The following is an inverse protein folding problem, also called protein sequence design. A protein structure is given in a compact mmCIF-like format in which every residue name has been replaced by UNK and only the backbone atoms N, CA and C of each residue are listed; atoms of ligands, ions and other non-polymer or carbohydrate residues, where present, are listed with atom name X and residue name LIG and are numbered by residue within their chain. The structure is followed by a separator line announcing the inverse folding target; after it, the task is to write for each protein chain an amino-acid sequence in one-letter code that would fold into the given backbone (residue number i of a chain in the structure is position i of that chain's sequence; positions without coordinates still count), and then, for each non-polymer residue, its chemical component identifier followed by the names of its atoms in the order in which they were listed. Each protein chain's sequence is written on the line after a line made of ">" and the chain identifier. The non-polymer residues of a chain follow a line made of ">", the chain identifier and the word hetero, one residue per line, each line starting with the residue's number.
data_IF_928496399523
#
_entry.id   IF_928496399523
#
_cell.length_a   1.000
_cell.length_b   1.000
_cell.length_c   1.000
_cell.angle_alpha   90.00
_cell.angle_beta   90.00
_cell.angle_gamma   90.00
#
_symmetry.space_group_name_H-M   'P 1'
#
loop_
_entity.id
_entity.type
_entity.pdbx_description
1 polymer ?
#
# COMPACT_ATOMS: atom_id res chain seq x y z
N UNK A 1 -11.87 -1.19 -25.74
CA UNK A 1 -12.65 -0.77 -27.20
C UNK A 1 -11.50 1.02 -27.24
N UNK A 2 -11.36 1.59 -26.48
CA UNK A 2 -10.41 3.04 -26.89
C UNK A 2 -8.79 2.66 -27.54
N UNK A 3 -8.35 1.38 -26.39
CA UNK A 3 -7.05 0.93 -26.56
C UNK A 3 -6.91 0.12 -28.10
N UNK A 4 -8.13 -0.30 -28.85
CA UNK A 4 -7.48 -1.26 -30.27
C UNK A 4 -7.18 0.33 -31.17
N UNK A 5 -6.31 -0.67 -32.01
CA UNK A 5 -5.52 0.63 -33.11
C UNK A 5 -6.70 1.09 -34.18
N UNK A 6 -7.51 0.88 -34.55
CA UNK A 6 -8.63 1.55 -34.57
C UNK A 6 -9.47 2.85 -33.90
N UNK A 7 -9.31 2.52 -32.73
CA UNK A 7 -9.69 3.95 -32.04
C UNK A 7 -9.21 4.59 -31.29
N UNK A 8 -7.63 4.26 -31.32
CA UNK A 8 -6.66 5.32 -31.32
C UNK A 8 -6.16 5.97 -32.90
N UNK A 9 -6.33 5.22 -33.74
CA UNK A 9 -6.41 6.36 -35.18
C UNK A 9 -7.42 7.20 -35.00
N UNK A 10 -8.28 7.19 -34.59
CA UNK A 10 -9.40 8.04 -34.56
C UNK A 10 -9.36 9.04 -33.28
N UNK A 11 -8.31 8.95 -32.71
CA UNK A 11 -8.26 10.05 -31.77
C UNK A 11 -9.32 9.56 -30.31
N UNK A 12 -9.76 8.40 -29.88
CA UNK A 12 -10.59 7.93 -29.11
C UNK A 12 -9.20 7.25 -27.56
N UNK A 13 -8.27 7.78 -27.95
CA UNK A 13 -7.10 6.80 -26.65
C UNK A 13 -7.37 7.58 -25.72
N UNK A 14 -7.38 9.31 -25.42
CA UNK A 14 -7.23 10.07 -24.42
C UNK A 14 -8.57 10.14 -23.47
N UNK A 15 -9.67 10.17 -24.49
CA UNK A 15 -10.95 10.30 -23.59
C UNK A 15 -11.16 8.81 -22.44
N UNK A 16 -11.01 7.69 -23.89
CA UNK A 16 -10.66 6.56 -22.98
C UNK A 16 -10.12 6.01 -21.70
N UNK A 17 -9.11 6.69 -21.86
CA UNK A 17 -8.05 6.89 -20.50
C UNK A 17 -8.68 7.38 -19.59
N UNK A 18 -9.17 8.44 -19.69
CA UNK A 18 -9.22 9.48 -18.35
C UNK A 18 -10.89 9.04 -17.92
N UNK A 19 -11.69 8.33 -18.74
CA UNK A 19 -12.72 7.85 -17.98
C UNK A 19 -12.24 6.30 -17.57
N UNK A 20 -11.41 5.91 -17.81
CA UNK A 20 -10.77 4.67 -16.96
C UNK A 20 -9.85 4.89 -15.52
N UNK A 21 -9.44 5.79 -15.83
CA UNK A 21 -8.48 6.12 -15.07
C UNK A 21 -9.65 6.62 -13.49
N UNK A 22 -10.65 7.14 -14.00
CA UNK A 22 -12.04 7.31 -12.74
C UNK A 22 -12.78 6.44 -12.87
N UNK A 23 -13.00 5.72 -13.22
CA UNK A 23 -13.70 4.63 -12.93
C UNK A 23 -13.12 3.33 -12.08
N UNK A 24 -11.91 3.33 -12.32
CA UNK A 24 -10.65 2.19 -11.31
C UNK A 24 -10.96 3.14 -9.84
N UNK A 25 -10.58 4.32 -10.08
CA UNK A 25 -10.32 5.18 -8.88
C UNK A 25 -11.27 4.72 -7.72
N UNK A 26 -12.80 4.96 -8.51
CA UNK A 26 -14.30 4.92 -7.44
C UNK A 26 -14.07 2.92 -7.12
N UNK A 27 -13.35 1.95 -7.53
CA UNK A 27 -13.65 0.61 -7.41
C UNK A 27 -12.47 0.54 -5.93
N UNK A 28 -11.67 1.39 -6.01
CA UNK A 28 -10.51 1.05 -4.93
C UNK A 28 -10.71 1.23 -3.94
N UNK A 29 -12.13 1.52 -3.39
CA UNK A 29 -12.63 2.19 -1.75
C UNK A 29 -13.44 1.16 -1.16
N UNK A 30 -13.05 -0.08 -1.21
CA UNK A 30 -13.53 -0.96 -0.44
C UNK A 30 -12.94 -2.24 0.16
N UNK A 31 -11.95 -1.79 0.61
CA UNK A 31 -11.05 -2.63 1.87
C UNK A 31 -11.82 -2.87 2.93
N UNK A 32 -12.37 -4.20 3.44
CA UNK A 32 -12.91 -3.83 4.76
C UNK A 32 -12.65 -5.03 5.53
N UNK A 33 -11.58 -5.04 6.60
CA UNK A 33 -11.41 -6.45 7.55
C UNK A 33 -12.27 -6.45 8.21
N UNK A 34 -13.17 -7.81 8.17
CA UNK A 34 -13.93 -8.36 9.29
C UNK A 34 -13.53 -8.41 10.55
N UNK A 35 -13.98 -8.28 11.92
CA UNK A 35 -13.75 -8.59 13.27
C UNK A 35 -13.58 -10.00 13.12
N UNK A 36 -12.71 -10.44 13.95
CA UNK A 36 -13.20 -11.96 14.15
C UNK A 36 -12.51 -11.82 15.81
N UNK A 37 -13.86 -12.69 16.36
CA UNK A 37 -14.28 -13.04 17.66
C UNK A 37 -13.20 -14.15 18.17
N UNK A 38 -12.53 -13.82 18.99
CA UNK A 38 -11.76 -14.93 19.87
C UNK A 38 -12.65 -16.35 20.18
N UNK A 39 -11.99 -17.44 19.12
CA UNK A 39 -12.85 -18.81 19.33
C UNK A 39 -11.93 -19.19 19.94
N UNK A 40 -12.19 -20.28 20.98
CA UNK A 40 -11.32 -20.77 21.77
C UNK A 40 -12.15 -21.94 21.45
N UNK A 41 -11.32 -22.65 20.41
CA UNK A 41 -11.54 -24.51 19.75
C UNK A 41 -11.20 -25.44 20.51
N UNK A 42 -12.42 -26.27 20.87
CA UNK A 42 -11.75 -27.91 21.67
C UNK A 42 -11.26 -28.68 20.51
N UNK A 43 -10.48 -29.31 20.03
CA UNK A 43 -10.19 -30.19 19.28
C UNK A 43 -11.17 -31.47 19.63
N UNK A 44 -11.29 -32.30 18.88
CA UNK A 44 -11.93 -33.49 19.07
C UNK A 44 -11.08 -34.57 19.96
N UNK A 45 -9.69 -34.27 20.34
CA UNK A 45 -9.26 -34.86 21.48
C UNK A 45 -9.19 -34.17 22.93
N UNK A 46 -10.57 -33.48 23.35
CA UNK A 46 -10.18 -32.45 24.27
C UNK A 46 -9.20 -31.04 25.09
N UNK A 47 -8.40 -31.53 23.98
CA UNK A 47 -7.28 -29.97 24.01
C UNK A 47 -7.94 -28.57 23.42
N UNK A 48 -8.20 -27.81 24.99
CA UNK A 48 -8.44 -26.47 24.20
C UNK A 48 -6.95 -25.56 23.12
N UNK A 49 -7.50 -25.32 22.56
CA UNK A 49 -6.01 -24.37 21.97
C UNK A 49 -6.61 -23.22 22.14
N UNK A 50 -6.20 -22.29 22.45
CA UNK A 50 -6.30 -20.94 22.49
C UNK A 50 -5.70 -20.30 21.29
N UNK A 51 -6.43 -19.85 20.54
CA UNK A 51 -5.53 -19.53 18.91
C UNK A 51 -5.01 -17.65 19.30
N UNK A 52 -4.22 -17.91 19.69
CA UNK A 52 -3.31 -16.43 19.80
C UNK A 52 -3.18 -15.47 18.44
N UNK A 53 -3.94 -14.54 18.96
CA UNK A 53 -4.49 -13.56 17.54
C UNK A 53 -3.34 -13.11 17.41
N UNK A 54 -2.31 -12.92 17.58
CA UNK A 54 -1.14 -11.85 17.33
C UNK A 54 -0.53 -12.54 15.91
N UNK A 55 -0.09 -13.74 17.12
CA UNK A 55 0.53 -14.95 16.21
C UNK A 55 -0.03 -15.42 14.41
N UNK A 56 -1.71 -15.46 14.84
CA UNK A 56 -2.41 -15.68 13.70
C UNK A 56 -2.94 -14.49 12.64
N UNK A 57 -2.52 -13.63 13.02
CA UNK A 57 -2.88 -12.16 12.33
C UNK A 57 -1.13 -11.88 11.32
N UNK A 58 -0.17 -12.11 11.75
CA UNK A 58 1.27 -11.88 11.76
C UNK A 58 1.29 -13.28 10.26
N UNK A 59 0.74 -14.20 10.33
CA UNK A 59 0.34 -15.16 9.49
C UNK A 59 -0.61 -14.90 8.10
N UNK A 60 -1.37 -14.54 8.79
CA UNK A 60 -2.42 -14.11 7.76
C UNK A 60 -1.92 -12.80 6.87
N UNK A 61 -1.21 -11.93 7.42
CA UNK A 61 -0.45 -10.70 6.79
C UNK A 61 0.80 -11.08 5.65
N UNK A 62 1.11 -11.83 6.38
CA UNK A 62 2.16 -12.53 5.57
C UNK A 62 2.11 -13.37 4.67
N UNK A 63 1.11 -14.09 4.41
CA UNK A 63 -0.11 -14.91 3.33
C UNK A 63 -0.74 -14.14 2.48
N UNK A 64 -1.03 -12.32 2.77
CA UNK A 64 -1.80 -11.92 2.06
C UNK A 64 -0.64 -11.20 1.90
N UNK A 65 0.47 -10.54 2.13
CA UNK A 65 1.49 -9.83 0.98
C UNK A 65 2.65 -10.58 0.45
N UNK A 66 2.70 -12.10 0.30
CA UNK A 66 3.57 -12.71 -0.41
C UNK A 66 1.84 -13.18 -1.60
N UNK A 67 0.93 -13.23 -1.30
CA UNK A 67 -0.10 -13.25 -2.53
C UNK A 67 -0.38 -11.95 -3.11
N UNK A 68 -0.22 -10.81 -2.54
CA UNK A 68 0.08 -9.52 -3.49
C UNK A 68 0.87 -9.04 -4.44
N UNK A 69 2.24 -9.32 -3.54
CA UNK A 69 3.61 -9.65 -4.35
C UNK A 69 3.59 -10.37 -5.58
N UNK A 70 3.45 -11.90 -5.34
CA UNK A 70 2.64 -12.59 -6.31
C UNK A 70 2.01 -12.38 -7.77
N UNK A 71 1.16 -11.75 -7.48
CA UNK A 71 0.17 -10.89 -8.34
C UNK A 71 0.79 -10.04 -8.71
N UNK A 72 1.73 -9.03 -8.37
CA UNK A 72 2.45 -8.07 -9.08
C UNK A 72 3.34 -8.52 -9.65
N UNK A 73 3.30 -9.72 -10.06
CA UNK A 73 4.61 -10.39 -11.41
C UNK A 73 3.59 -10.66 -12.44
N UNK A 74 2.08 -10.79 -12.50
CA UNK A 74 1.25 -10.43 -13.64
C UNK A 74 1.99 -9.37 -14.55
N UNK A 75 2.64 -8.16 -14.18
CA UNK A 75 2.89 -7.44 -15.16
C UNK A 75 3.93 -7.66 -15.44
N UNK A 76 4.98 -8.91 -15.34
CA UNK A 76 5.49 -9.66 -16.81
C UNK A 76 4.84 -10.03 -17.69
N UNK A 77 4.22 -9.92 -17.69
CA UNK A 77 2.76 -11.03 -18.70
C UNK A 77 2.47 -9.67 -19.30
N UNK A 78 2.08 -8.71 -18.52
CA UNK A 78 1.01 -7.63 -19.29
C UNK A 78 2.27 -6.91 -20.15
N UNK A 79 3.40 -6.56 -19.83
CA UNK A 79 4.55 -5.52 -20.32
C UNK A 79 4.99 -6.55 -21.85
N UNK A 80 4.71 -7.92 -21.49
CA UNK A 80 5.51 -8.21 -23.01
C UNK A 80 4.50 -8.32 -23.68
N UNK A 81 2.68 -8.28 -23.31
CA UNK A 81 1.75 -8.62 -24.14
C UNK A 81 1.96 -7.22 -24.74
N UNK A 82 1.79 -6.12 -24.02
CA UNK A 82 1.60 -4.58 -24.59
C UNK A 82 2.67 -4.46 -25.98
N UNK A 83 4.04 -4.91 -25.51
CA UNK A 83 5.29 -4.81 -26.15
C UNK A 83 5.08 -5.33 -28.32
N UNK A 84 4.61 -6.77 -27.16
CA UNK A 84 4.51 -7.85 -28.93
C UNK A 84 2.99 -7.74 -29.28
N UNK A 85 1.86 -7.32 -28.77
CA UNK A 85 0.84 -7.56 -29.14
C UNK A 85 -0.33 -5.90 -29.53
N UNK A 86 0.18 -5.17 -28.07
CA UNK A 86 -0.40 -4.45 -27.82
C UNK A 86 -1.58 -4.26 -27.18
N UNK A 87 -1.70 -2.37 -26.42
CA UNK A 87 -2.06 -2.15 -24.98
C UNK A 87 -3.76 -3.11 -24.91
N UNK A 88 -4.53 -3.13 -25.78
CA UNK A 88 -5.92 -3.48 -26.00
C UNK A 88 -6.14 -5.25 -25.33
N UNK A 89 -4.56 -6.03 -25.49
CA UNK A 89 -4.48 -7.15 -25.40
C UNK A 89 -3.95 -7.15 -23.79
N UNK A 90 -3.06 -6.22 -23.27
CA UNK A 90 -2.55 -6.05 -22.12
C UNK A 90 -4.07 -5.47 -21.39
N UNK A 91 -5.32 -4.82 -21.51
CA UNK A 91 -6.18 -4.31 -20.97
C UNK A 91 -6.62 -5.69 -20.67
N UNK A 92 -6.74 -6.34 -21.54
CA UNK A 92 -8.07 -7.73 -21.73
C UNK A 92 -7.65 -8.70 -20.66
N UNK A 93 -6.51 -8.97 -20.71
CA UNK A 93 -6.21 -9.81 -19.39
C UNK A 93 -5.98 -9.35 -18.00
N UNK A 94 -5.87 -8.15 -17.58
CA UNK A 94 -6.03 -7.34 -16.56
C UNK A 94 -8.04 -7.47 -16.37
N UNK A 95 -8.70 -7.45 -17.65
CA UNK A 95 -10.10 -7.34 -17.25
C UNK A 95 -10.47 -8.79 -16.61
N UNK A 96 -10.55 -9.73 -17.33
CA UNK A 96 -10.11 -11.59 -17.22
C UNK A 96 -9.88 -11.45 -16.25
N UNK A 97 -8.72 -10.76 -15.67
CA UNK A 97 -8.11 -11.15 -14.02
C UNK A 97 -9.37 -10.82 -12.73
N UNK A 98 -9.96 -9.78 -13.37
CA UNK A 98 -10.74 -8.80 -12.28
C UNK A 98 -12.21 -9.94 -12.27
N UNK A 99 -13.11 -10.07 -13.63
CA UNK A 99 -14.46 -11.04 -13.68
C UNK A 99 -13.68 -11.99 -12.56
N UNK A 100 -12.38 -12.88 -13.02
CA UNK A 100 -12.01 -14.18 -11.62
C UNK A 100 -12.33 -13.97 -10.68
N UNK A 101 -11.93 -12.32 -10.02
CA UNK A 101 -11.74 -12.31 -8.47
C UNK A 101 -13.07 -12.20 -8.45
N UNK A 102 -13.81 -11.38 -9.26
CA UNK A 102 -15.17 -11.41 -8.69
C UNK A 102 -16.13 -11.93 -8.40
N UNK A 103 -15.95 -13.31 -9.43
CA UNK A 103 -16.47 -14.67 -9.77
C UNK A 103 -16.55 -15.78 -8.47
N UNK A 104 -14.91 -15.53 -8.51
CA UNK A 104 -14.94 -16.15 -6.99
C UNK A 104 -15.44 -15.36 -5.65
N UNK A 105 -15.43 -14.37 -5.32
CA UNK A 105 -16.32 -13.32 -4.70
C UNK A 105 -17.60 -13.96 -4.54
N UNK A 106 -18.34 -13.74 -5.45
CA UNK A 106 -19.22 -14.46 -5.77
C UNK A 106 -19.90 -16.08 -5.38
N UNK A 107 -19.01 -16.53 -5.51
CA UNK A 107 -19.17 -18.25 -5.26
C UNK A 107 -19.00 -18.58 -4.09
N UNK A 108 -18.21 -17.60 -3.51
CA UNK A 108 -17.53 -17.35 -1.62
C UNK A 108 -18.67 -16.64 -0.86
N UNK A 109 -19.18 -16.18 -1.22
CA UNK A 109 -20.17 -15.09 -0.35
C UNK A 109 -20.78 -15.50 0.66
N UNK A 110 -21.27 -16.91 0.99
CA UNK A 110 -21.28 -17.46 2.09
C UNK A 110 -21.00 -17.94 3.27
N UNK A 111 -19.47 -17.68 3.17
CA UNK A 111 -18.17 -17.84 3.88
C UNK A 111 -17.55 -16.18 4.32
N UNK A 112 -18.12 -15.07 3.78
CA UNK A 112 -17.32 -13.81 4.01
C UNK A 112 -18.73 -13.48 5.05
N UNK A 113 -17.85 -12.95 6.51
CA UNK A 113 -18.70 -12.40 7.47
C UNK A 113 -19.18 -10.99 7.44
N UNK A 114 -20.12 -11.37 7.83
CA UNK A 114 -20.70 -10.12 8.21
C UNK A 114 -19.65 -8.51 7.93
N UNK A 115 -20.11 -7.48 7.26
CA UNK A 115 -19.36 -6.05 8.02
C UNK A 115 -20.07 -5.82 8.90
N UNK A 116 -18.88 -4.94 9.88
CA UNK A 116 -19.02 -4.45 11.15
C UNK A 116 -19.54 -3.37 10.86
N UNK A 117 -20.38 -2.67 11.99
CA UNK A 117 -20.78 -1.39 12.03
C UNK A 117 -19.98 -0.63 12.01
N UNK A 118 -20.57 0.98 11.26
CA UNK A 118 -19.88 1.43 10.83
C UNK A 118 -19.61 2.80 12.47
N UNK A 119 -17.99 2.77 12.94
CA UNK A 119 -17.49 3.26 13.62
C UNK A 119 -17.25 5.09 13.69
N UNK A 120 -17.11 5.36 12.31
CA UNK A 120 -16.43 6.54 11.94
C UNK A 120 -17.78 8.05 12.01
N UNK A 121 -18.66 7.55 11.68
CA UNK A 121 -19.41 8.91 12.47
C UNK A 121 -19.56 9.27 13.91
N UNK A 122 -19.12 8.15 14.96
CA UNK A 122 -19.07 8.80 16.27
C UNK A 122 -17.92 8.92 16.42
N UNK A 123 -16.78 8.53 15.62
CA UNK A 123 -15.23 8.93 15.95
C UNK A 123 -15.33 10.50 15.70
N UNK A 124 -15.96 10.84 14.65
CA UNK A 124 -16.10 12.68 14.00
C UNK A 124 -16.98 13.04 15.02
N UNK A 125 -18.19 12.66 15.12
CA UNK A 125 -18.63 13.69 16.53
C UNK A 125 -18.19 13.69 17.49
N UNK A 126 -17.26 12.75 18.04
CA UNK A 126 -15.88 13.32 19.22
C UNK A 126 -14.86 14.01 18.31
N UNK A 127 -14.35 13.81 17.51
CA UNK A 127 -13.41 15.18 17.31
C UNK A 127 -14.15 16.12 17.09
N UNK A 128 -14.68 16.49 16.74
CA UNK A 128 -15.92 17.71 16.59
C UNK A 128 -16.44 18.12 17.59
N UNK A 129 -16.66 17.33 19.13
CA UNK A 129 -16.73 17.92 20.07
C UNK A 129 -15.03 18.48 20.69
N UNK A 130 -14.35 17.66 20.64
CA UNK A 130 -12.81 17.78 20.88
C UNK A 130 -12.55 19.25 20.21
N UNK A 131 -12.96 19.34 18.99
CA UNK A 131 -12.47 20.62 18.12
C UNK A 131 -12.75 21.49 19.08
N UNK A 132 -14.44 21.94 19.34
CA UNK A 132 -15.51 23.16 19.79
C UNK A 132 -14.71 23.61 20.81
N UNK A 133 -14.28 22.59 21.69
CA UNK A 133 -13.41 22.85 22.83
C UNK A 133 -11.83 22.40 23.11
N UNK A 134 -11.75 23.45 22.24
CA UNK A 134 -10.29 23.69 21.78
C UNK A 134 -9.15 22.95 21.59
N UNK A 135 -9.33 21.04 21.03
CA UNK A 135 -8.93 20.23 21.02
C UNK A 135 -8.73 19.26 22.13
N UNK A 136 -9.26 19.39 23.21
CA UNK A 136 -9.28 19.12 24.02
C UNK A 136 -9.91 17.33 24.23
N UNK A 137 -9.22 16.44 24.18
CA UNK A 137 -10.02 15.15 24.06
C UNK A 137 -11.21 15.00 25.20
N UNK A 138 -10.60 15.26 26.33
CA UNK A 138 -11.18 15.07 27.69
C UNK A 138 -12.55 15.49 27.53
N UNK A 139 -12.81 16.79 27.44
CA UNK A 139 -14.24 17.21 27.33
C UNK A 139 -15.14 16.44 26.23
N UNK A 140 -14.72 15.87 25.10
CA UNK A 140 -15.96 14.50 24.99
C UNK A 140 -15.60 13.54 25.35
N UNK A 141 -15.42 13.15 26.33
CA UNK A 141 -15.90 12.35 27.65
C UNK A 141 -17.66 12.46 28.24
N UNK A 142 -18.02 11.11 28.38
CA UNK A 142 -19.16 11.17 29.19
C UNK A 142 -19.61 11.96 30.12
N UNK A 143 -18.39 11.98 31.01
CA UNK A 143 -18.69 12.92 32.20
C UNK A 143 -18.82 14.53 31.91
N UNK A 144 -18.16 15.10 30.91
CA UNK A 144 -17.94 16.24 30.05
C UNK A 144 -19.33 16.43 29.35
N UNK A 145 -20.14 15.80 29.20
CA UNK A 145 -20.99 16.04 28.58
C UNK A 145 -22.26 16.42 29.14
N UNK A 146 -23.51 17.29 28.55
CA UNK A 146 -24.63 17.54 29.29
C UNK A 146 -25.43 16.44 28.58
N UNK A 147 -26.12 16.18 28.21
CA UNK A 147 -26.28 15.28 27.02
C UNK A 147 -26.02 13.86 27.00
N UNK A 148 -27.23 12.86 27.20
CA UNK A 148 -26.40 11.31 26.62
C UNK A 148 -25.97 11.08 25.48
N UNK A 149 -24.82 11.00 25.53
CA UNK A 149 -23.87 10.22 24.34
C UNK A 149 -23.76 8.77 23.98
N UNK A 150 -23.68 8.32 22.73
CA UNK A 150 -23.61 7.15 22.47
C UNK A 150 -22.34 6.34 22.50
N UNK A 151 -21.50 7.05 22.74
CA UNK A 151 -20.38 6.83 22.43
C UNK A 151 -19.45 6.69 24.43
N UNK A 152 -18.68 5.70 24.67
CA UNK A 152 -18.45 5.47 26.19
C UNK A 152 -16.53 5.88 25.97
N UNK A 153 -16.20 6.45 27.35
CA UNK A 153 -15.36 7.06 27.81
C UNK A 153 -13.89 6.03 27.02
N UNK A 154 -14.33 4.92 27.27
CA UNK A 154 -12.86 3.94 27.00
C UNK A 154 -12.66 4.22 24.93
N UNK A 155 -13.49 4.60 24.41
CA UNK A 155 -13.68 4.67 23.43
C UNK A 155 -12.95 6.05 22.65
N UNK A 156 -13.28 6.68 23.65
CA UNK A 156 -12.83 8.35 23.96
C UNK A 156 -10.84 8.21 23.95
N UNK A 157 -11.02 7.53 24.85
CA UNK A 157 -9.67 6.83 25.43
C UNK A 157 -8.71 6.87 24.51
N UNK A 158 -9.31 5.44 23.29
CA UNK A 158 -8.75 4.71 22.50
C UNK A 158 -8.67 5.28 21.09
N UNK A 159 -9.52 6.92 20.85
CA UNK A 159 -9.64 7.64 19.67
C UNK A 159 -8.77 8.36 20.09
N UNK A 160 -7.97 8.68 20.64
CA UNK A 160 -7.14 10.01 21.92
C UNK A 160 -5.65 8.79 21.29
N UNK A 161 -5.60 7.78 21.73
CA UNK A 161 -4.12 6.98 21.36
C UNK A 161 -3.96 6.93 20.01
N UNK A 162 -5.09 6.63 19.21
CA UNK A 162 -4.96 6.81 17.90
C UNK A 162 -4.73 7.53 17.21
N UNK A 163 -4.96 8.65 17.44
CA UNK A 163 -4.56 10.07 16.62
C UNK A 163 -3.40 10.50 17.25
N UNK A 164 -2.67 10.52 18.54
CA UNK A 164 -1.71 9.36 18.69
C UNK A 164 -0.45 9.45 18.04
N UNK A 165 -0.80 7.66 17.82
CA UNK A 165 -0.01 7.23 16.95
C UNK A 165 -0.14 7.61 15.30
N UNK A 166 -1.36 8.35 15.03
CA UNK A 166 -1.33 8.80 13.67
C UNK A 166 -0.37 9.74 13.58
N UNK A 167 0.19 10.66 14.49
CA UNK A 167 1.51 11.37 14.16
C UNK A 167 2.55 10.97 13.43
N UNK A 168 2.84 9.58 14.12
CA UNK A 168 4.08 8.85 12.94
C UNK A 168 3.57 8.68 11.14
N UNK A 169 2.43 8.56 11.26
CA UNK A 169 2.11 8.57 10.04
C UNK A 169 1.62 10.07 8.80
N UNK A 170 2.14 10.79 9.84
CA UNK A 170 2.19 12.28 9.12
C UNK A 170 3.61 12.16 8.40
N UNK A 171 4.74 11.88 8.72
CA UNK A 171 5.83 11.32 7.82
C UNK A 171 5.63 10.78 6.42
N UNK A 172 4.72 9.68 6.35
CA UNK A 172 4.59 8.72 5.32
C UNK A 172 4.49 9.17 3.61
N UNK A 173 3.60 10.28 4.14
CA UNK A 173 3.37 11.03 2.46
C UNK A 173 4.54 11.19 1.69
N UNK A 174 5.75 11.46 2.31
CA UNK A 174 6.79 12.08 2.01
C UNK A 174 7.50 10.61 1.36
N UNK A 175 7.45 9.39 2.36
CA UNK A 175 8.44 8.39 1.95
C UNK A 175 7.20 7.63 0.81
N UNK A 176 6.10 7.97 0.32
CA UNK A 176 5.29 7.77 -0.80
C UNK A 176 5.71 8.36 -1.68
N UNK A 177 6.21 9.12 -1.84
CA UNK A 177 6.44 10.10 -2.78
C UNK A 177 7.59 9.54 -3.47
N UNK A 178 8.51 9.20 -3.34
CA UNK A 178 10.19 8.25 -2.93
C UNK A 178 9.39 7.14 -3.55
N UNK A 179 8.91 6.22 -2.81
CA UNK A 179 8.45 4.83 -3.34
C UNK A 179 7.41 4.85 -4.66
N UNK A 180 6.83 5.39 -4.82
CA UNK A 180 6.31 5.91 -6.14
C UNK A 180 6.80 6.24 -7.24
N UNK A 181 8.52 6.63 -6.92
CA UNK A 181 9.46 6.93 -8.38
C UNK A 181 9.45 5.47 -9.00
N UNK A 182 9.85 4.30 -8.48
CA UNK A 182 9.59 3.04 -8.92
C UNK A 182 8.46 2.81 -10.35
N UNK A 183 7.03 3.37 -10.21
CA UNK A 183 6.50 3.17 -11.24
C UNK A 183 6.26 4.19 -12.29
N UNK A 184 6.87 5.08 -11.46
CA UNK A 184 7.01 6.57 -12.96
C UNK A 184 8.44 6.79 -13.47
N UNK A 185 9.55 7.70 -12.60
CA UNK A 185 10.57 8.19 -13.31
C UNK A 185 11.35 7.43 -13.43
N UNK A 186 11.55 6.04 -12.33
CA UNK A 186 11.85 5.13 -12.96
C UNK A 186 12.26 4.02 -14.31
N UNK A 187 10.72 4.58 -14.66
CA UNK A 187 10.42 3.80 -16.26
C UNK A 187 10.62 4.85 -17.10
N UNK A 188 10.85 6.17 -16.72
CA UNK A 188 11.35 7.08 -17.40
C UNK A 188 12.86 6.90 -18.23
N UNK A 189 13.48 7.01 -16.31
CA UNK A 189 14.75 6.43 -16.16
C UNK A 189 15.04 5.53 -17.21
N UNK A 190 14.65 4.19 -17.66
CA UNK A 190 15.21 3.01 -17.87
C UNK A 190 14.63 3.20 -19.86
N UNK A 191 13.80 4.36 -20.00
CA UNK A 191 13.79 5.02 -21.34
C UNK A 191 14.73 5.08 -22.02
N UNK A 192 15.61 6.32 -20.98
CA UNK A 192 17.17 6.69 -21.35
C UNK A 192 18.22 5.72 -21.46
N UNK A 193 18.25 4.22 -20.80
CA UNK A 193 19.43 3.55 -20.71
C UNK A 193 18.83 2.16 -21.52
N UNK A 194 20.18 1.89 -21.90
CA UNK A 194 20.29 0.19 -22.79
C UNK A 194 19.12 -0.78 -21.95
N UNK A 195 17.88 -1.17 -22.79
CA UNK A 195 17.46 -2.71 -22.13
C UNK A 195 17.63 -3.58 -22.31
N UNK A 196 18.45 -3.94 -23.58
CA UNK A 196 18.76 -5.09 -24.11
C UNK A 196 17.33 -6.08 -24.75
N UNK A 197 16.66 -5.01 -25.31
CA UNK A 197 15.08 -5.46 -26.15
C UNK A 197 14.38 -5.62 -24.87
N UNK A 198 14.15 -5.16 -23.59
CA UNK A 198 13.27 -5.65 -22.73
C UNK A 198 12.63 -4.13 -22.71
N UNK A 199 11.17 -4.28 -22.19
CA UNK A 199 10.30 -2.87 -22.08
C UNK A 199 10.75 -2.35 -20.88
N UNK A 200 10.58 -0.93 -20.77
CA UNK A 200 11.19 0.29 -19.42
C UNK A 200 10.38 -0.67 -18.44
N UNK A 201 8.98 -0.73 -18.87
CA UNK A 201 7.82 -1.33 -17.68
C UNK A 201 7.91 -2.92 -17.17
N UNK A 202 9.04 -3.36 -17.35
CA UNK A 202 9.38 -4.38 -16.99
C UNK A 202 10.11 -4.10 -16.37
N UNK A 203 11.35 -3.15 -15.69
CA UNK A 203 11.87 -3.35 -14.37
C UNK A 203 11.32 -2.98 -13.00
N UNK A 204 9.78 -2.44 -12.66
CA UNK A 204 9.60 -2.22 -11.60
C UNK A 204 9.06 -3.44 -10.74
N UNK A 205 9.02 -4.54 -12.07
CA UNK A 205 8.60 -6.08 -11.54
C UNK A 205 9.89 -6.38 -10.35
N UNK A 206 10.85 -5.66 -10.20
CA UNK A 206 11.70 -6.71 -9.74
C UNK A 206 11.64 -6.09 -8.16
N UNK A 207 10.78 -4.74 -7.85
CA UNK A 207 10.85 -4.77 -6.45
C UNK A 207 10.16 -5.69 -5.59
N UNK A 208 9.23 -6.07 -6.44
CA UNK A 208 7.62 -7.27 -5.95
C UNK A 208 8.95 -8.32 -5.69
N UNK A 209 9.86 -8.85 -6.88
CA UNK A 209 10.39 -10.05 -6.61
C UNK A 209 11.34 -9.73 -5.22
N UNK A 210 12.07 -8.66 -5.38
CA UNK A 210 13.04 -8.23 -4.07
C UNK A 210 12.44 -8.51 -2.73
N UNK A 211 10.71 -8.18 -2.50
CA UNK A 211 10.02 -8.22 -1.75
C UNK A 211 10.05 -9.55 -0.98
N UNK A 212 9.68 -10.43 -1.97
CA UNK A 212 9.44 -11.65 -1.84
C UNK A 212 10.26 -12.86 -1.02
N UNK A 213 11.96 -12.02 -1.84
CA UNK A 213 13.08 -13.20 -1.18
C UNK A 213 13.51 -12.49 -0.34
N UNK A 214 13.20 -10.78 0.72
CA UNK A 214 13.76 -10.31 1.43
C UNK A 214 13.03 -10.35 2.48
N UNK A 215 11.55 -10.45 2.95
CA UNK A 215 10.56 -10.41 3.73
C UNK A 215 10.87 -12.03 4.74
N UNK A 216 11.13 -13.00 3.83
CA UNK A 216 11.49 -14.23 4.65
C UNK A 216 12.90 -13.96 5.50
N UNK A 217 14.01 -13.36 4.72
CA UNK A 217 15.05 -12.98 5.16
C UNK A 217 15.13 -12.20 6.55
N UNK A 218 14.44 -11.12 5.98
CA UNK A 218 13.75 -10.33 7.92
C UNK A 218 14.06 -10.90 8.56
N UNK A 219 12.24 -11.46 8.30
CA UNK A 219 11.65 -12.26 9.38
C UNK A 219 12.18 -13.05 10.45
N UNK A 220 12.29 -14.58 9.60
CA UNK A 220 13.33 -15.75 10.04
C UNK A 220 14.75 -15.27 10.27
N UNK A 221 15.11 -14.43 9.72
CA UNK A 221 16.98 -14.06 10.09
C UNK A 221 17.16 -13.27 10.70
N UNK A 222 17.14 -11.70 10.11
CA UNK A 222 17.16 -10.72 11.33
C UNK A 222 16.06 -10.44 12.31
N UNK A 223 15.41 -10.81 12.57
CA UNK A 223 14.83 -10.42 13.45
C UNK A 223 15.05 -11.85 14.76
N UNK A 224 15.18 -13.10 14.58
CA UNK A 224 15.57 -13.91 15.51
C UNK A 224 17.11 -13.17 15.80
N UNK A 225 17.93 -13.04 14.77
CA UNK A 225 19.37 -12.83 15.16
C UNK A 225 19.23 -11.83 15.89
N UNK A 226 18.27 -10.69 15.80
CA UNK A 226 18.51 -9.19 16.28
C UNK A 226 18.45 -10.05 17.91
N UNK A 227 17.04 -10.68 18.41
CA UNK A 227 16.61 -11.07 19.45
C UNK A 227 17.96 -11.85 20.22
N UNK A 228 18.56 -12.98 19.73
CA UNK A 228 19.78 -13.88 19.81
C UNK A 228 20.68 -12.49 20.17
N UNK A 229 21.05 -11.16 19.88
CA UNK A 229 21.77 -10.62 20.40
C UNK A 229 21.14 -9.30 21.26
N UNK A 230 20.17 -9.40 21.51
CA UNK A 230 19.63 -8.79 23.28
C UNK A 230 19.24 -7.23 22.29
N UNK A 231 18.99 -7.33 21.01
CA UNK A 231 19.18 -5.70 20.39
C UNK A 231 17.50 -5.53 20.39
N UNK A 232 16.84 -4.36 21.41
CA UNK A 232 15.08 -4.38 21.30
C UNK A 232 15.51 -3.24 19.94
N UNK A 233 14.16 -4.27 18.90
CA UNK A 233 13.98 -3.57 17.81
C UNK A 233 12.64 -3.12 17.95
N UNK A 234 12.11 -2.05 18.23
CA UNK A 234 10.18 -1.65 18.18
C UNK A 234 10.25 -1.30 17.17
N UNK A 235 8.78 -1.12 16.78
CA UNK A 235 8.34 -0.75 15.55
C UNK A 235 8.69 0.37 14.84
N UNK A 236 8.80 1.88 15.60
CA UNK A 236 8.95 2.88 15.33
C UNK A 236 10.56 2.71 14.97
N UNK A 237 11.18 2.20 15.22
CA UNK A 237 12.75 2.19 14.65
C UNK A 237 13.12 1.87 13.58
N UNK A 238 12.27 0.26 13.36
CA UNK A 238 12.14 -0.76 12.26
C UNK A 238 11.68 0.40 11.08
N UNK A 239 10.41 1.29 11.27
CA UNK A 239 9.91 2.57 9.92
C UNK A 239 11.12 2.97 10.15
N UNK A 240 11.68 3.84 10.95
CA UNK A 240 12.66 4.82 10.46
C UNK A 240 13.89 4.02 9.65
N UNK A 241 14.44 2.85 10.13
CA UNK A 241 15.76 2.21 9.23
C UNK A 241 14.74 1.89 7.52
N UNK A 242 13.61 1.72 7.51
CA UNK A 242 12.97 1.67 6.18
C UNK A 242 13.24 2.77 5.94
N UNK A 243 12.87 4.24 6.16
CA UNK A 243 12.93 5.42 5.75
C UNK A 243 14.68 5.64 5.03
N UNK A 244 14.99 5.44 5.71
CA UNK A 244 16.65 5.67 5.55
C UNK A 244 17.35 5.38 4.74
N UNK A 245 16.70 3.27 4.36
CA UNK A 245 17.25 2.94 3.15
C UNK A 245 16.22 3.36 1.84
N UNK A 246 15.03 3.97 2.13
CA UNK A 246 14.47 4.83 0.97
C UNK A 246 15.42 6.24 0.80
N UNK A 247 15.60 6.67 1.79
CA UNK A 247 16.77 7.60 1.18
C UNK A 247 17.61 7.56 0.66
N UNK A 248 18.60 6.30 0.53
CA UNK A 248 19.44 5.68 0.10
C UNK A 248 19.33 5.14 -1.23
N UNK A 249 18.01 4.66 -1.79
CA UNK A 249 17.49 4.27 -3.30
C UNK A 249 17.56 5.49 -3.76
N UNK A 250 16.79 6.80 -3.13
CA UNK A 250 16.31 7.63 -4.11
C UNK A 250 18.03 8.58 -4.52
N UNK A 251 18.82 8.51 -3.42
CA UNK A 251 20.36 9.57 -3.28
C UNK A 251 21.42 8.55 -4.22
N UNK A 252 21.17 6.84 -4.90
CA UNK A 252 21.44 6.06 -5.64
C UNK A 252 21.07 6.27 -7.05
N UNK A 253 19.52 6.49 -7.12
CA UNK A 253 19.00 6.80 -8.44
C UNK A 253 19.53 8.16 -8.94
N UNK A 254 19.42 8.95 -7.90
CA UNK A 254 19.71 10.31 -8.87
C UNK A 254 21.47 10.41 -9.32
N UNK A 255 22.32 9.47 -8.23
CA UNK A 255 24.03 9.15 -8.84
C UNK A 255 23.57 8.39 -10.45
N UNK A 256 22.45 7.25 -10.44
CA UNK A 256 22.27 6.78 -12.06
C UNK A 256 22.30 8.28 -13.21
N UNK A 257 20.95 8.79 -13.04
CA UNK A 257 20.51 9.83 -13.28
C UNK A 257 22.02 10.78 -13.70
N UNK A 258 22.59 11.20 -12.69
CA UNK A 258 23.98 11.66 -13.42
C UNK A 258 25.01 10.99 -14.14
N UNK A 259 25.37 10.01 -13.94
CA UNK A 259 26.08 8.88 -14.96
C UNK A 259 25.50 8.71 -16.50
N UNK A 260 23.72 9.01 -16.40
CA UNK A 260 23.04 8.84 -17.68
C UNK A 260 23.53 10.27 -18.48
N UNK A 261 23.58 11.32 -17.77
CA UNK A 261 23.91 12.62 -18.49
C UNK A 261 25.39 12.58 -18.75
N UNK A 262 27.11 11.69 -17.75
CA UNK A 262 27.65 12.06 -18.36
C UNK A 262 28.19 10.90 -19.82
N UNK A 263 27.80 10.04 -19.98
CA UNK A 263 27.47 9.34 -20.92
C UNK A 263 27.06 9.37 -22.67
N UNK A 264 27.50 9.45 -23.74
CA UNK A 264 26.53 9.40 -24.67
C UNK A 264 26.46 8.39 -25.49
N UNK A 265 25.44 8.71 -26.50
CA UNK A 265 25.68 9.83 -27.39
C UNK A 265 25.07 10.79 -27.18
N UNK A 266 23.70 11.05 -26.44
CA UNK A 266 23.65 12.64 -26.30
C UNK A 266 23.28 13.00 -25.09
N UNK A 267 24.61 12.69 -23.95
CA UNK A 267 24.87 13.37 -22.83
C UNK A 267 23.75 14.34 -21.74
N UNK A 268 23.86 15.18 -21.64
CA UNK A 268 22.41 15.64 -20.97
C UNK A 268 21.13 15.30 -21.57
N UNK A 269 21.31 15.89 -22.87
CA UNK A 269 20.21 15.96 -23.85
C UNK A 269 19.79 14.33 -24.19
N UNK A 270 19.32 13.54 -23.28
CA UNK A 270 19.33 11.81 -23.67
C UNK A 270 17.98 11.86 -24.72
N UNK A 271 17.86 10.80 -25.81
CA UNK A 271 16.71 10.48 -27.16
C UNK A 271 16.97 11.92 -27.72
N UNK A 272 17.49 13.17 -27.52
CA UNK A 272 17.15 14.30 -28.21
C UNK A 272 18.31 15.01 -29.22
N UNK A 273 19.01 14.29 -29.31
CA UNK A 273 20.49 14.71 -30.24
C UNK A 273 20.52 13.44 -31.24
N UNK A 274 20.71 14.48 -32.71
CA UNK A 274 21.15 13.49 -34.14
C UNK A 274 21.62 12.09 -33.91
N UNK A 275 22.63 11.63 -33.05
CA UNK A 275 23.08 10.52 -32.73
C UNK A 275 22.05 9.41 -32.15
N UNK A 276 21.42 9.93 -31.81
CA UNK A 276 19.72 9.06 -31.23
C UNK A 276 19.12 8.51 -32.01
N UNK A 277 19.32 8.42 -33.41
CA UNK A 277 18.73 7.74 -34.26
C UNK A 277 16.92 8.13 -34.15
N UNK A 278 16.67 9.33 -34.15
CA UNK A 278 14.81 9.67 -33.42
C UNK A 278 14.31 9.46 -32.48
N UNK A 279 15.75 9.39 -31.56
CA UNK A 279 14.82 8.78 -30.07
C UNK A 279 15.03 7.14 -29.78
N UNK A 280 16.15 6.28 -30.83
CA UNK A 280 16.09 4.82 -30.63
C UNK A 280 17.59 4.69 -29.93
N UNK A 281 18.23 5.07 -29.75
CA UNK A 281 19.23 5.30 -29.30
C UNK A 281 19.08 5.62 -28.05
N UNK A 282 19.24 5.17 -26.45
CA UNK A 282 19.43 5.53 -25.64
C UNK A 282 21.15 6.02 -25.46
N UNK A 283 21.43 6.77 -24.10
CA UNK A 283 22.90 6.92 -23.55
C UNK A 283 23.38 5.37 -23.31
N UNK A 284 24.25 5.27 -23.32
CA UNK A 284 25.48 3.54 -23.17
C UNK A 284 25.51 3.85 -21.76
N UNK A 285 24.53 3.66 -21.23
CA UNK A 285 24.45 2.65 -19.57
C UNK A 285 23.18 1.85 -19.50
N UNK A 286 23.82 0.84 -19.02
CA UNK A 286 22.98 -0.59 -18.85
C UNK A 286 21.97 -0.28 -17.83
N UNK A 287 20.95 -0.48 -18.19
CA UNK A 287 19.54 -0.57 -17.04
C UNK A 287 19.47 -1.44 -15.97
N UNK A 288 20.93 -2.43 -15.77
CA UNK A 288 20.90 -3.30 -14.65
C UNK A 288 21.59 -2.33 -13.88
N UNK A 289 21.76 -1.21 -13.79
CA UNK A 289 22.13 -0.72 -12.76
C UNK A 289 21.41 0.16 -11.57
N UNK A 290 19.69 -0.07 -12.49
CA UNK A 290 18.77 0.19 -11.33
C UNK A 290 18.70 -0.92 -10.33
N UNK A 291 18.72 -2.04 -10.82
CA UNK A 291 18.43 -3.61 -9.87
C UNK A 291 19.00 -2.92 -8.09
N UNK A 292 19.98 -2.50 -7.62
CA UNK A 292 19.65 -1.71 -6.40
C UNK A 292 19.09 -0.72 -5.92
N UNK A 293 18.42 0.04 -6.83
CA UNK A 293 17.64 0.88 -6.57
C UNK A 293 16.40 0.33 -5.95
N UNK A 294 15.55 -0.97 -6.62
CA UNK A 294 14.86 -2.12 -7.03
C UNK A 294 15.04 -2.44 -5.38
N UNK A 295 15.86 -3.04 -5.50
CA UNK A 295 16.57 -4.48 -4.08
C UNK A 295 16.00 -3.39 -3.01
N UNK A 296 16.80 -2.23 -2.81
CA UNK A 296 16.56 -1.39 -1.78
C UNK A 296 15.43 -0.59 -1.54
N UNK A 297 14.47 -0.66 -2.55
CA UNK A 297 13.27 -0.01 -2.07
C UNK A 297 12.20 -0.87 -1.52
N UNK A 298 12.32 -2.45 -1.78
CA UNK A 298 12.12 -3.61 -2.09
C UNK A 298 11.99 -3.82 -0.18
N UNK A 299 13.34 -3.48 0.10
CA UNK A 299 13.96 -3.84 1.82
C UNK A 299 13.19 -2.47 2.34
N UNK A 300 13.27 -1.50 2.13
CA UNK A 300 12.71 -0.28 3.01
C UNK A 300 11.35 -0.92 2.90
N UNK A 301 10.68 -1.31 1.76
CA UNK A 301 9.39 -1.60 2.15
C UNK A 301 8.59 -2.71 3.03
N UNK A 302 9.60 -3.67 2.93
CA UNK A 302 9.30 -4.47 4.26
C UNK A 302 9.40 -3.74 5.47
N UNK A 303 10.20 -2.53 5.75
CA UNK A 303 10.85 -1.99 6.96
C UNK A 303 9.36 -0.67 7.28
N UNK A 304 9.26 -0.27 6.19
CA UNK A 304 8.01 0.56 6.56
C UNK A 304 6.43 0.06 6.30
N UNK A 305 6.19 -0.39 5.49
CA UNK A 305 4.48 -0.50 4.88
C UNK A 305 4.11 -1.73 5.53
N UNK A 306 5.10 -2.98 6.21
CA UNK A 306 4.76 -3.91 6.92
C UNK A 306 4.50 -3.63 8.07
N UNK A 307 5.62 -3.06 8.66
CA UNK A 307 5.45 -2.63 10.13
C UNK A 307 4.55 -1.29 10.39
N UNK A 308 4.33 -0.57 9.24
CA UNK A 308 2.96 -0.10 9.41
C UNK A 308 1.73 -0.37 9.72
N UNK A 309 1.45 -1.53 8.78
CA UNK A 309 -0.42 -2.25 8.88
C UNK A 309 0.17 -3.04 10.01
N UNK A 310 1.04 -3.66 10.74
CA UNK A 310 1.15 -4.18 12.08
C UNK A 310 1.34 -3.25 13.19
N UNK A 311 1.05 -2.33 12.96
CA UNK A 311 1.24 -1.04 14.06
C UNK A 311 -0.18 -0.40 14.03
N UNK A 312 -0.63 -0.03 12.91
CA UNK A 312 -1.96 0.64 12.86
C UNK A 312 -2.84 -0.39 13.53
N UNK A 313 -2.57 -1.64 13.18
CA UNK A 313 -3.45 -2.95 13.52
C UNK A 313 -3.54 -3.19 15.52
N UNK A 314 -2.25 -3.22 15.81
CA UNK A 314 -2.19 -2.82 17.32
C UNK A 314 -2.54 -1.50 17.99
N UNK A 315 -2.77 -0.46 17.06
CA UNK A 315 -3.16 0.91 17.75
C UNK A 315 -4.73 1.09 17.22
N UNK A 316 -5.12 0.33 16.79
CA UNK A 316 -6.48 0.67 16.55
C UNK A 316 -7.45 0.12 17.71
N UNK A 317 -8.51 0.61 18.01
CA UNK A 317 -9.23 0.69 19.55
C UNK A 317 -9.90 -0.64 19.40
N UNK A 318 -10.09 -1.18 20.23
CA UNK A 318 -10.89 -2.45 20.28
C UNK A 318 -12.24 -2.55 19.95
N UNK A 319 -13.38 -1.29 20.04
CA UNK A 319 -14.74 -1.11 19.51
C UNK A 319 -14.32 -1.06 18.00
N UNK A 320 -13.16 -0.88 17.48
CA UNK A 320 -13.37 -0.90 15.64
C UNK A 320 -12.89 -2.37 15.25
N UNK A 321 -12.98 -3.24 16.72
CA UNK A 321 -12.32 -4.95 15.73
C UNK A 321 -13.88 -5.70 16.47
N UNK A 322 -14.61 -5.09 16.95
CA UNK A 322 -16.36 -5.54 17.43
C UNK A 322 -17.28 -4.48 17.50
N UNK A 323 -18.02 -3.96 16.26
CA UNK A 323 -18.98 -3.13 16.26
C UNK A 323 -20.28 -2.99 16.89
N UNK A 324 -20.32 -2.39 17.87
CA UNK A 324 -21.67 -2.51 18.46
C UNK A 324 -23.07 -1.79 17.89
N UNK A 325 -24.18 -2.35 17.80
CA UNK A 325 -25.20 -1.75 16.59
C UNK A 325 -25.18 -0.73 16.30
N UNK A 326 -25.24 0.26 15.74
CA UNK A 326 -25.43 1.50 15.00
C UNK A 326 -26.92 1.91 15.69
N UNK A 327 -27.42 2.83 16.78
CA UNK A 327 -29.02 3.42 16.55
C UNK A 327 -28.38 5.18 15.93
N UNK A 328 -29.26 5.16 14.48
CA UNK A 328 -29.01 6.15 13.95
C UNK A 328 -29.80 7.13 14.84
N UNK A 329 -29.45 8.16 15.38
CA UNK A 329 -30.29 9.40 15.49
C UNK A 329 -29.45 10.70 14.97
N UNK A 330 -30.61 11.53 14.38
CA UNK A 330 -29.85 12.65 13.49
C UNK A 330 -29.13 13.33 13.52
N UNK A 331 -28.87 14.21 12.38
CA UNK A 331 -27.94 15.57 12.28
C UNK A 331 -27.48 16.15 13.66
N UNK A 332 -26.14 16.51 13.42
CA UNK A 332 -25.50 17.78 14.09
C UNK A 332 -26.58 18.68 15.01
N UNK A 333 -26.73 19.38 16.01
CA UNK A 333 -27.23 20.47 16.20
C UNK A 333 -26.76 20.45 18.02
N UNK A 334 -27.11 19.68 18.51
CA UNK A 334 -27.34 19.75 19.86
C UNK A 334 -26.33 18.75 20.96
N UNK A 335 -25.29 18.54 20.70
CA UNK A 335 -24.33 17.28 20.76
C UNK A 335 -23.06 18.11 21.97
N UNK A 336 -22.55 19.24 21.59
CA UNK A 336 -21.57 19.57 22.58
C UNK A 336 -21.80 21.09 22.89
N UNK A 337 -21.93 20.81 24.49
CA UNK A 337 -22.25 22.29 25.52
C UNK A 337 -20.80 22.76 26.39
N UNK A 338 -21.01 24.29 25.48
CA UNK A 338 -20.30 24.85 26.48
C UNK A 338 -20.98 24.94 27.85
#
# INVERSE_FOLDING_TARGET
>A
MTSIPSSLDAGAGLPGFLIGIILMSIGLGADQYTSWEEKILVKPNGKRVIIDRDLSMDKIYHAYYWAVNTGALSALATTYIEKDVGFWAAYLLAYCALCLSLLALVLCRNKIATPGGNILPTAFRIMLCAAKNGFNMDTARRQGQTHAVDWDDKFVMDLQRGLIACRIFAFYPILWVCHLQINNNLISQAAQMETHGLPNDFFPTLNPIAVLVLLPLVTNVLYPTLRKLHIKFPPVNRMAVGFLIEAIAIAYCAGIQQVIYTRGPCFEHALECPASDGGRIPNRVSVWLQIPVYVLDGLAEVFFDVVSQEYAYNKAPDNVRSPAPFRSKTFADTYCSR
#
